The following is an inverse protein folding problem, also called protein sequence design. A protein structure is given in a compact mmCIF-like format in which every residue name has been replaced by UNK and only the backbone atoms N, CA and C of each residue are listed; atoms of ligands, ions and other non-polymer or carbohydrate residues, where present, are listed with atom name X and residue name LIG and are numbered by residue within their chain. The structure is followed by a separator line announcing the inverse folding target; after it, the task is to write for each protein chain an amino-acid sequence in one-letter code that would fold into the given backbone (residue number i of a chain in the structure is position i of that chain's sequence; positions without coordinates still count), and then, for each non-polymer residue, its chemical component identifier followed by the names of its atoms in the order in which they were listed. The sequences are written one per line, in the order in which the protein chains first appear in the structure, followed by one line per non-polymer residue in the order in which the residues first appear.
data_IF_031800348495
#
_entry.id   IF_031800348495
#
_cell.length_a   1.000
_cell.length_b   1.000
_cell.length_c   1.000
_cell.angle_alpha   90.00
_cell.angle_beta   90.00
_cell.angle_gamma   90.00
#
_symmetry.space_group_name_H-M   'P 1'
#
loop_
_entity.id
_entity.type
_entity.pdbx_description
1 polymer ?
#
# COMPACT_ATOMS: atom_id res chain seq x y z
N UNK A 1 7.02 17.42 -9.10
CA UNK A 1 6.60 16.80 -8.24
C UNK A 1 7.23 15.19 -8.69
N UNK A 2 7.81 14.11 -7.10
CA UNK A 2 8.25 12.68 -8.06
C UNK A 2 6.83 12.26 -7.84
N UNK A 3 6.93 11.30 -8.77
CA UNK A 3 6.03 10.08 -9.30
C UNK A 3 6.06 8.85 -8.71
N UNK A 4 5.16 8.11 -8.41
CA UNK A 4 5.31 6.63 -7.24
C UNK A 4 4.07 6.23 -7.95
N UNK A 5 4.20 4.75 -8.16
CA UNK A 5 3.51 3.81 -8.09
C UNK A 5 3.10 2.87 -7.08
N UNK A 6 1.86 2.96 -7.29
CA UNK A 6 1.33 2.27 -5.89
C UNK A 6 0.50 1.07 -6.57
N UNK A 7 0.80 -0.50 -6.20
CA UNK A 7 0.46 -1.68 -6.30
C UNK A 7 -0.71 -2.19 -5.37
N UNK A 8 -2.13 -2.76 -5.52
CA UNK A 8 -2.55 -3.22 -5.01
C UNK A 8 -2.48 -4.61 -5.25
N UNK A 9 -2.08 -5.52 -3.79
CA UNK A 9 -2.03 -7.08 -4.04
C UNK A 9 -2.96 -8.04 -3.90
N UNK A 10 -3.08 -9.16 -4.49
CA UNK A 10 -4.28 -10.04 -4.05
C UNK A 10 -3.91 -10.77 -2.21
N UNK A 11 -4.14 -10.77 -1.38
CA UNK A 11 -3.46 -10.97 0.19
C UNK A 11 -3.52 -12.47 -0.07
N UNK A 12 -4.28 -13.27 -0.83
CA UNK A 12 -4.00 -14.43 -1.23
C UNK A 12 -2.67 -15.41 -2.32
N UNK A 13 -2.59 -14.57 -3.42
CA UNK A 13 -2.18 -14.74 -4.37
C UNK A 13 -0.85 -13.86 -4.38
N UNK A 14 -0.55 -13.04 -3.81
CA UNK A 14 0.27 -12.55 -4.20
C UNK A 14 0.28 -11.19 -5.29
N UNK A 15 -0.52 -11.72 -6.46
CA UNK A 15 -0.46 -11.46 -7.64
C UNK A 15 -0.81 -9.45 -7.76
N UNK A 16 -0.40 -9.09 -8.56
CA UNK A 16 -1.10 -7.22 -8.59
C UNK A 16 -2.37 -7.49 -9.14
N UNK A 17 -3.38 -7.03 -8.22
CA UNK A 17 -4.87 -6.86 -8.83
C UNK A 17 -5.14 -5.43 -9.33
N UNK A 18 -4.25 -4.15 -9.08
CA UNK A 18 -4.76 -3.06 -9.49
C UNK A 18 -3.48 -1.99 -9.11
N UNK A 19 -3.18 -0.86 -10.32
CA UNK A 19 -2.07 -0.15 -10.33
C UNK A 19 -2.89 1.02 -9.99
N UNK A 20 -1.76 2.15 -9.53
CA UNK A 20 -2.57 3.43 -9.32
C UNK A 20 -0.93 4.40 -9.63
N UNK A 21 -1.29 5.66 -9.69
CA UNK A 21 -0.47 6.67 -9.49
C UNK A 21 -0.63 7.48 -8.60
N UNK A 22 0.61 7.83 -7.62
CA UNK A 22 0.91 8.51 -7.13
C UNK A 22 1.95 9.48 -6.65
N UNK A 23 1.32 11.16 -6.27
CA UNK A 23 2.13 12.05 -6.19
C UNK A 23 2.32 12.40 -5.43
N UNK A 24 4.22 12.83 -4.75
CA UNK A 24 4.07 12.89 -3.61
C UNK A 24 5.53 13.88 -3.32
N UNK A 25 6.09 14.68 -2.75
CA UNK A 25 7.25 15.61 -2.29
C UNK A 25 8.10 14.46 -2.28
N UNK A 26 7.95 13.54 -1.17
CA UNK A 26 9.17 12.89 -1.46
C UNK A 26 8.39 11.70 -1.09
N UNK A 27 9.56 10.40 -0.09
CA UNK A 27 9.32 9.29 0.49
C UNK A 27 8.06 9.04 1.86
N UNK A 28 8.64 10.23 2.37
CA UNK A 28 7.78 10.22 3.54
C UNK A 28 6.29 10.91 3.29
N UNK A 29 6.33 11.56 2.46
CA UNK A 29 5.09 12.26 1.96
C UNK A 29 4.08 11.12 1.47
N UNK A 30 4.89 10.00 0.23
CA UNK A 30 4.03 9.21 -0.60
C UNK A 30 3.83 8.12 0.50
N UNK A 31 4.52 7.82 1.69
CA UNK A 31 4.57 6.74 2.65
C UNK A 31 2.95 7.03 3.79
N UNK A 32 3.14 8.41 3.79
CA UNK A 32 1.96 8.70 4.56
C UNK A 32 0.61 8.92 3.63
N UNK A 33 0.25 9.23 2.25
CA UNK A 33 -0.42 8.75 2.30
C UNK A 33 -0.81 7.15 1.89
N UNK A 34 0.26 6.73 1.56
CA UNK A 34 -0.12 4.70 1.38
C UNK A 34 -0.75 4.56 2.29
N UNK A 35 -0.32 4.80 3.92
CA UNK A 35 -0.88 4.58 5.60
C UNK A 35 -2.63 4.90 4.73
N UNK A 36 -3.05 6.13 4.50
CA UNK A 36 -4.08 6.59 4.59
C UNK A 36 -4.79 5.65 3.45
N UNK A 37 -4.65 4.78 2.94
CA UNK A 37 -5.33 4.01 1.89
C UNK A 37 -5.05 2.17 2.17
N UNK A 38 -4.52 1.86 3.46
CA UNK A 38 -4.16 0.96 4.31
C UNK A 38 -5.43 -0.14 4.10
N UNK A 39 -5.59 -1.00 3.55
CA UNK A 39 -6.97 -2.09 3.70
C UNK A 39 -6.49 -3.16 4.02
N UNK A 40 -7.31 -4.27 3.74
CA UNK A 40 -7.53 -5.59 4.23
C UNK A 40 -6.27 -6.13 3.20
N UNK A 41 -5.84 -6.03 2.37
CA UNK A 41 -5.24 -6.24 0.96
C UNK A 41 -3.45 -5.86 1.16
N UNK A 42 -2.34 -6.39 0.40
CA UNK A 42 -1.53 -5.65 0.60
C UNK A 42 -0.80 -4.61 -0.47
N UNK A 43 0.13 -3.28 0.02
CA UNK A 43 -0.02 -2.31 -1.01
C UNK A 43 1.90 -2.42 -1.14
N UNK A 44 1.86 -2.44 -2.50
CA UNK A 44 3.38 -1.61 -2.27
C UNK A 44 3.91 -0.52 -2.73
N UNK A 45 4.28 0.16 -2.24
CA UNK A 45 5.03 1.39 -3.30
C UNK A 45 6.33 1.82 -3.94
N UNK A 46 6.05 2.01 -5.41
CA UNK A 46 7.57 2.35 -5.88
C UNK A 46 7.96 3.11 -6.43
N UNK A 47 8.71 3.79 -7.13
CA UNK A 47 9.45 4.43 -7.69
C UNK A 47 10.27 4.27 -8.59
N UNK A 48 10.34 4.25 -9.88
CA UNK A 48 10.99 3.55 -10.84
C UNK A 48 11.65 2.57 -10.83
N UNK A 49 11.20 1.34 -10.19
CA UNK A 49 11.91 0.43 -9.97
C UNK A 49 12.55 0.41 -8.37
N UNK A 50 12.13 0.92 -7.68
CA UNK A 50 12.88 0.84 -6.79
C UNK A 50 11.63 0.99 -5.70
N UNK A 51 11.57 -0.36 -4.97
CA UNK A 51 10.58 -0.34 -3.91
C UNK A 51 10.76 0.20 -2.91
N UNK A 52 9.85 1.45 -2.39
CA UNK A 52 10.04 2.47 -1.31
C UNK A 52 9.72 1.42 0.18
N UNK A 53 8.31 1.02 0.32
CA UNK A 53 7.94 0.28 1.57
C UNK A 53 6.53 -0.78 0.70
N UNK A 54 6.39 -1.38 1.83
CA UNK A 54 5.25 -2.44 1.71
C UNK A 54 4.52 -2.19 2.91
N UNK A 55 3.11 -2.65 3.07
CA UNK A 55 2.81 -2.38 3.92
C UNK A 55 1.52 -3.23 3.43
N UNK A 56 1.64 -4.67 4.54
CA UNK A 56 1.07 -6.00 4.38
C UNK A 56 -0.93 -5.38 5.10
N UNK A 57 -1.48 -6.53 4.94
CA UNK A 57 -2.89 -6.60 4.74
C UNK A 57 -3.11 -6.02 6.52
N UNK A 58 -4.26 -5.23 6.71
CA UNK A 58 -4.82 -4.55 7.93
C UNK A 58 -5.16 -5.54 8.35
N UNK A 59 -4.77 -6.34 9.42
CA UNK A 59 -5.70 -7.42 10.09
C UNK A 59 -7.14 -7.24 10.12
N UNK A 60 -8.41 -8.15 9.90
CA UNK A 60 -9.27 -7.65 10.80
C UNK A 60 -9.65 -8.23 12.25
N UNK A 61 -9.88 -6.57 12.62
CA UNK A 61 -10.33 -6.92 14.20
C UNK A 61 -11.60 -7.29 14.64
N UNK A 62 -12.73 -7.07 13.45
CA UNK A 62 -13.48 -7.29 14.32
C UNK A 62 -14.26 -8.63 14.53
N UNK A 63 -14.38 -8.81 15.46
CA UNK A 63 -14.65 -9.71 16.47
C UNK A 63 -13.60 -9.81 17.50
N UNK A 64 -12.76 -9.35 17.34
CA UNK A 64 -11.90 -10.07 17.86
C UNK A 64 -12.19 -8.90 19.54
N UNK A 65 -12.59 -9.29 18.56
CA UNK A 65 -12.55 -9.22 19.59
C UNK A 65 -12.97 -9.09 20.69
N UNK A 66 -13.33 -9.11 20.64
CA UNK A 66 -13.65 -9.24 21.57
C UNK A 66 -13.79 -9.06 22.17
N UNK A 67 -14.04 -9.56 22.41
CA UNK A 67 -14.26 -9.52 23.43
C UNK A 67 -14.89 -9.94 23.30
#
# INVERSE_FOLDING_TARGET
MPYYRLYHLDQFTGHIVRAEELFAADDVAAIYDLQQRQSDHPLELWQQGRKVVRLDAMPRLSGSHVH
#
